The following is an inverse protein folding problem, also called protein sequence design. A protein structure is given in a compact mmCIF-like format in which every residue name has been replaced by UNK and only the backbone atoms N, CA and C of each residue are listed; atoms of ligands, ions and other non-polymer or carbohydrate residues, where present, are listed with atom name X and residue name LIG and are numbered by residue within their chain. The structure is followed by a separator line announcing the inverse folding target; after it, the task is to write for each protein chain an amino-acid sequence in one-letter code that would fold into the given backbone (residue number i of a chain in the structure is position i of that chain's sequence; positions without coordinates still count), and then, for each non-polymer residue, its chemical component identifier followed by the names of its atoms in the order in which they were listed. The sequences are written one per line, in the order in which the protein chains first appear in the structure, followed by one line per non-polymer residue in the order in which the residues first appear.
data_IF_824442295647
#
_entry.id   IF_824442295647
#
_cell.length_a   1.000
_cell.length_b   1.000
_cell.length_c   1.000
_cell.angle_alpha   90.00
_cell.angle_beta   90.00
_cell.angle_gamma   90.00
#
_symmetry.space_group_name_H-M   'P 1'
#
loop_
_entity.id
_entity.type
_entity.pdbx_description
1 polymer ?
#
# COMPACT_ATOMS: atom_id res chain seq x y z
N UNK A 1 -13.98 -28.71 3.10
CA UNK A 1 -14.00 -28.50 2.75
C UNK A 1 -13.29 -27.70 2.82
N UNK A 2 -12.66 -27.71 2.98
CA UNK A 2 -12.34 -27.52 2.68
C UNK A 2 -11.44 -26.58 2.59
N UNK A 3 -11.36 -26.38 2.94
CA UNK A 3 -10.42 -25.57 3.43
C UNK A 3 -9.49 -24.49 2.75
N UNK A 4 -9.50 -23.81 3.01
CA UNK A 4 -9.05 -23.02 1.88
C UNK A 4 -7.95 -22.49 1.72
N UNK A 5 -6.97 -23.21 1.66
CA UNK A 5 -5.45 -22.83 1.05
C UNK A 5 -5.29 -21.51 0.98
N UNK A 6 -5.87 -21.21 0.36
CA UNK A 6 -5.47 -19.83 0.14
C UNK A 6 -5.37 -19.16 1.54
N UNK A 7 -5.92 -19.15 2.47
CA UNK A 7 -5.66 -18.56 3.40
C UNK A 7 -4.30 -18.08 3.54
N UNK A 8 -3.38 -18.87 3.21
CA UNK A 8 -2.11 -18.96 3.34
C UNK A 8 -1.38 -17.84 3.72
N UNK A 9 -1.84 -16.99 2.42
CA UNK A 9 -1.16 -15.30 2.10
C UNK A 9 -1.97 -15.29 0.66
N UNK A 10 -1.24 -13.91 0.13
CA UNK A 10 -1.80 -13.73 -1.01
C UNK A 10 -1.11 -14.56 -2.73
N UNK A 11 -1.93 -14.91 -3.33
CA UNK A 11 -1.76 -15.09 -4.62
C UNK A 11 -0.82 -14.01 -5.40
N UNK A 12 -0.02 -14.21 -6.71
CA UNK A 12 0.40 -13.61 -7.49
C UNK A 12 -0.89 -12.41 -7.81
N UNK A 13 -1.80 -12.96 -8.10
CA UNK A 13 -2.96 -11.43 -8.60
C UNK A 13 -3.36 -10.99 -8.00
N UNK A 14 -3.77 -11.37 -6.51
CA UNK A 14 -4.05 -10.34 -5.24
C UNK A 14 -2.58 -9.34 -5.32
N UNK A 15 -1.55 -10.14 -5.14
CA UNK A 15 -0.36 -9.19 -4.81
C UNK A 15 -0.35 -7.96 -5.90
N UNK A 16 -0.27 -8.46 -7.16
CA UNK A 16 -0.20 -7.31 -8.08
C UNK A 16 -1.06 -6.67 -8.32
N UNK A 17 -2.18 -6.40 -7.59
CA UNK A 17 -3.72 -5.45 -8.01
C UNK A 17 -3.35 -4.70 -6.75
N UNK A 18 -2.74 -5.50 -5.48
CA UNK A 18 -2.42 -4.59 -4.27
C UNK A 18 -1.54 -3.58 -4.91
N UNK A 19 -0.05 -4.37 -5.18
CA UNK A 19 0.76 -3.22 -5.33
C UNK A 19 0.08 -2.04 -6.77
N UNK A 20 -0.42 -2.65 -7.30
CA UNK A 20 -1.06 -1.24 -8.41
C UNK A 20 -2.02 -0.35 -7.72
N UNK A 21 -2.84 -0.77 -6.93
CA UNK A 21 -3.41 0.20 -5.95
C UNK A 21 -3.00 1.10 -4.87
N UNK A 22 -1.72 0.17 -4.20
CA UNK A 22 -1.36 1.26 -3.60
C UNK A 22 -0.47 2.37 -4.16
N UNK A 23 0.19 1.69 -5.81
CA UNK A 23 1.09 3.01 -6.56
C UNK A 23 -0.08 3.77 -6.78
N UNK A 24 -0.80 4.06 -6.78
CA UNK A 24 -1.60 5.04 -7.25
C UNK A 24 -2.07 5.60 -5.96
N UNK A 25 -2.79 4.94 -4.90
CA UNK A 25 -2.57 5.89 -3.69
C UNK A 25 -1.30 7.15 -3.43
N UNK A 26 -0.62 6.25 -3.61
CA UNK A 26 0.96 6.92 -3.01
C UNK A 26 1.33 7.88 -4.22
N UNK A 27 0.91 7.76 -5.32
CA UNK A 27 1.16 8.55 -6.25
C UNK A 27 0.21 10.28 -6.29
N UNK A 28 -1.15 9.81 -5.77
CA UNK A 28 -1.96 10.94 -5.56
C UNK A 28 -1.62 11.53 -4.59
N UNK A 29 -1.51 10.73 -3.32
CA UNK A 29 -1.16 11.69 -1.61
C UNK A 29 0.23 12.22 -2.04
N UNK A 30 1.15 11.65 -2.98
CA UNK A 30 2.78 12.18 -3.04
C UNK A 30 2.22 13.68 -3.96
N UNK A 31 1.19 13.54 -4.73
CA UNK A 31 0.88 14.91 -5.52
C UNK A 31 -0.18 15.97 -4.93
N UNK A 32 -1.39 15.46 -3.94
CA UNK A 32 -1.57 16.40 -2.79
C UNK A 32 -0.68 16.94 -1.97
N UNK A 33 0.33 16.37 -1.56
CA UNK A 33 1.72 16.70 -0.54
C UNK A 33 2.23 17.95 -0.75
N UNK A 34 2.77 17.77 -2.60
CA UNK A 34 3.00 18.44 -3.05
C UNK A 34 2.79 20.08 -3.26
N UNK A 35 1.36 19.99 -2.94
CA UNK A 35 0.42 21.39 -2.94
C UNK A 35 0.00 21.33 -1.60
N UNK A 36 0.76 20.82 -0.58
CA UNK A 36 0.10 21.51 0.51
C UNK A 36 1.06 22.01 1.10
N UNK A 37 0.92 23.19 1.79
CA UNK A 37 1.65 24.00 2.80
C UNK A 37 2.15 23.21 3.94
N UNK A 38 3.42 23.48 4.15
CA UNK A 38 4.09 23.19 5.32
C UNK A 38 2.99 23.47 6.68
N UNK A 39 2.50 24.37 7.03
CA UNK A 39 1.76 24.12 7.55
C UNK A 39 -0.21 24.24 7.67
N UNK A 40 -0.15 23.47 6.75
CA UNK A 40 -1.67 23.13 6.15
C UNK A 40 -1.94 22.10 7.59
N UNK A 41 -3.14 22.42 7.78
CA UNK A 41 -3.48 21.38 9.00
C UNK A 41 -4.04 19.91 8.53
N UNK A 42 -3.68 20.24 7.47
CA UNK A 42 -4.36 18.74 6.64
C UNK A 42 -2.57 17.83 6.36
N UNK A 43 -1.84 18.57 6.04
CA UNK A 43 -0.28 17.92 6.32
C UNK A 43 -0.44 16.63 7.38
N UNK A 44 -0.23 17.06 8.12
CA UNK A 44 -0.01 15.65 9.09
C UNK A 44 -0.56 14.46 9.13
N UNK A 45 -2.08 14.68 8.59
CA UNK A 45 -3.01 13.85 8.13
C UNK A 45 -2.47 12.91 7.02
N UNK A 46 -2.45 13.86 6.05
CA UNK A 46 -1.89 13.16 4.45
C UNK A 46 -0.46 12.34 4.46
N UNK A 47 0.21 12.84 5.35
CA UNK A 47 1.80 12.05 5.97
C UNK A 47 1.58 10.48 6.35
N UNK A 48 0.34 10.84 7.47
CA UNK A 48 0.33 9.32 7.85
C UNK A 48 -0.58 8.44 6.74
N UNK A 49 -1.43 9.05 5.66
CA UNK A 49 -1.96 8.38 5.07
C UNK A 49 -0.72 8.10 3.89
N UNK A 50 0.52 8.62 3.61
CA UNK A 50 1.48 8.24 2.96
C UNK A 50 2.13 7.34 3.68
N UNK A 51 2.17 7.15 4.76
CA UNK A 51 3.33 6.24 5.78
C UNK A 51 2.58 5.20 6.06
N UNK A 52 1.05 5.12 5.63
CA UNK A 52 0.40 3.78 5.90
C UNK A 52 1.02 3.19 4.73
N UNK A 53 0.35 3.61 3.36
CA UNK A 53 0.46 2.99 2.11
C UNK A 53 1.87 2.47 2.03
N UNK A 54 2.98 3.38 2.24
CA UNK A 54 4.33 2.66 2.40
C UNK A 54 4.27 1.35 3.11
N UNK A 55 4.09 0.75 4.24
CA UNK A 55 3.71 0.40 5.00
C UNK A 55 3.11 -0.54 4.79
N UNK A 56 2.03 -0.57 3.99
CA UNK A 56 1.24 -1.75 3.41
C UNK A 56 1.76 -2.45 2.24
N UNK A 57 2.55 -1.31 1.09
CA UNK A 57 2.89 -1.61 0.23
C UNK A 57 4.59 -2.81 0.59
N UNK A 58 4.91 -2.71 1.83
CA UNK A 58 5.91 -3.23 2.09
C UNK A 58 5.53 -4.85 2.55
N UNK A 59 4.50 -4.65 2.91
CA UNK A 59 3.93 -6.21 3.58
C UNK A 59 3.46 -6.99 2.54
N UNK A 60 2.64 -6.37 1.29
CA UNK A 60 2.38 -7.08 0.00
C UNK A 60 3.31 -7.59 -0.17
N UNK A 61 4.64 -6.47 -0.61
CA UNK A 61 5.73 -7.22 -1.08
C UNK A 61 6.26 -8.44 -0.30
N UNK A 62 6.76 -8.54 1.06
CA UNK A 62 6.91 -9.33 1.52
C UNK A 62 6.03 -10.71 1.55
N UNK A 63 4.65 -10.37 1.30
CA UNK A 63 3.87 -11.64 0.88
C UNK A 63 3.80 -12.35 -0.09
N UNK A 64 4.11 -12.11 -1.13
CA UNK A 64 4.73 -12.53 -2.00
C UNK A 64 6.12 -12.85 -2.36
N UNK A 65 6.66 -13.58 -1.49
CA UNK A 65 7.76 -13.83 -1.59
C UNK A 65 8.30 -15.32 -2.61
N UNK A 66 8.23 -14.73 -3.04
CA UNK A 66 9.26 -16.24 -3.91
C UNK A 66 9.62 -17.11 -3.75
N UNK A 67 9.97 -17.37 -2.74
CA UNK A 67 11.15 -18.14 -2.27
C UNK A 67 11.50 -18.67 -3.54
N UNK A 68 12.42 -18.64 -3.45
CA UNK A 68 12.70 -19.42 -4.21
C UNK A 68 13.28 -19.91 -4.19
#
# INVERSE_FOLDING_TARGET
MEAQPERRGLDATAVHALSNHLAVILGFVELVLSDTAADDPRRPDLEEIQQAAHECAQIVSRSHTPEA
#
